data_IF_284713729148
#
_entry.id   IF_284713729148
#
_cell.length_a   1.000
_cell.length_b   1.000
_cell.length_c   1.000
_cell.angle_alpha   90.00
_cell.angle_beta   90.00
_cell.angle_gamma   90.00
#
_symmetry.space_group_name_H-M   'P 1'
#
loop_
_entity.id
_entity.type
_entity.pdbx_description
1 polymer ?
#
# COMPACT_ATOMS: atom_id res chain seq x y z
N UNK A 1 4.91 19.15 6.08
CA UNK A 1 5.64 18.14 6.38
C UNK A 1 4.67 16.76 5.75
N UNK A 2 4.63 16.07 4.84
CA UNK A 2 4.40 14.91 4.16
C UNK A 2 4.87 13.74 4.90
N UNK A 3 3.35 13.69 6.08
CA UNK A 3 3.30 12.05 6.83
C UNK A 3 3.20 11.22 5.53
N UNK A 4 3.15 10.89 4.99
CA UNK A 4 2.29 10.09 3.73
C UNK A 4 1.60 8.92 4.33
N UNK A 5 0.30 8.27 3.76
CA UNK A 5 -0.51 7.41 4.27
C UNK A 5 -0.28 6.02 4.50
N UNK A 6 0.84 5.52 4.02
CA UNK A 6 1.33 4.36 4.05
C UNK A 6 2.29 3.91 5.31
N UNK A 7 2.86 4.83 6.67
CA UNK A 7 3.57 3.81 7.55
C UNK A 7 2.76 3.13 8.23
N UNK A 8 1.76 3.35 8.19
CA UNK A 8 0.46 2.47 9.33
C UNK A 8 0.24 0.98 8.80
N UNK A 9 -0.09 0.74 7.44
CA UNK A 9 -0.11 -0.16 6.86
C UNK A 9 1.35 -1.21 6.86
N UNK A 10 2.73 -0.80 6.25
CA UNK A 10 3.55 -1.53 6.50
C UNK A 10 4.04 -1.58 7.90
N UNK A 11 3.78 -1.10 8.62
CA UNK A 11 4.27 -1.30 10.38
C UNK A 11 3.37 -2.46 11.02
N UNK A 12 1.70 -2.75 9.86
CA UNK A 12 1.17 -3.95 10.00
C UNK A 12 1.64 -5.04 9.27
N UNK A 13 2.02 -4.68 8.07
CA UNK A 13 2.52 -5.71 7.09
C UNK A 13 3.58 -6.42 8.26
N UNK A 14 4.70 -5.31 8.45
CA UNK A 14 6.11 -6.39 9.02
C UNK A 14 5.29 -6.69 10.43
N UNK A 15 4.40 -6.77 11.68
CA UNK A 15 4.12 -7.18 12.83
C UNK A 15 3.18 -8.39 12.41
N UNK A 16 2.74 -8.19 11.01
CA UNK A 16 2.19 -9.74 10.75
C UNK A 16 3.11 -10.88 10.53
N UNK A 17 4.43 -10.79 9.86
CA UNK A 17 5.20 -11.47 9.44
C UNK A 17 5.61 -12.24 10.69
N UNK A 18 6.55 -11.02 11.31
CA UNK A 18 6.81 -11.51 12.93
C UNK A 18 6.07 -12.39 13.85
N UNK A 19 5.09 -11.91 13.66
CA UNK A 19 3.89 -12.53 14.73
C UNK A 19 3.78 -14.18 13.63
N UNK A 20 3.59 -14.31 12.45
CA UNK A 20 3.51 -15.20 11.79
C UNK A 20 5.07 -16.47 12.12
N UNK A 21 6.13 -15.55 11.97
CA UNK A 21 7.60 -16.57 12.38
C UNK A 21 7.81 -16.72 13.40
N UNK A 22 6.89 -16.03 14.13
CA UNK A 22 7.04 -16.58 15.98
C UNK A 22 6.75 -17.83 16.39
N UNK A 23 5.30 -17.94 15.66
CA UNK A 23 3.93 -19.21 15.44
C UNK A 23 4.74 -20.16 15.20
N UNK A 24 5.33 -20.02 13.84
CA UNK A 24 5.65 -21.11 13.11
C UNK A 24 6.50 -21.95 13.73
N UNK A 25 6.50 -23.30 13.52
CA UNK A 25 7.48 -24.32 14.27
C UNK A 25 8.56 -24.27 13.58
N UNK A 26 9.87 -24.67 14.90
CA UNK A 26 11.01 -24.28 13.84
C UNK A 26 11.59 -25.64 13.29
N UNK A 27 12.24 -25.21 12.50
CA UNK A 27 12.49 -26.64 11.72
C UNK A 27 13.31 -27.36 12.33
N UNK A 28 14.31 -27.65 12.92
CA UNK A 28 14.75 -28.18 13.79
C UNK A 28 13.67 -29.18 14.60
N UNK A 29 12.37 -28.96 15.16
CA UNK A 29 11.22 -29.49 16.02
C UNK A 29 11.35 -30.59 14.85
N UNK A 30 10.69 -29.82 14.01
CA UNK A 30 10.03 -30.91 12.80
C UNK A 30 11.05 -32.02 12.60
N UNK A 31 12.69 -31.82 11.95
CA UNK A 31 13.33 -33.36 12.32
C UNK A 31 13.88 -33.99 13.30
N UNK A 32 13.54 -33.39 14.61
CA UNK A 32 13.77 -34.24 15.22
C UNK A 32 12.38 -35.05 15.89
N UNK A 33 11.39 -34.83 15.86
CA UNK A 33 10.21 -35.93 15.51
C UNK A 33 10.25 -36.62 14.60
N UNK A 34 10.75 -36.54 13.29
CA UNK A 34 11.08 -37.21 12.20
C UNK A 34 12.62 -38.90 12.18
N UNK A 35 12.87 -37.66 12.81
CA UNK A 35 14.47 -38.25 13.27
C UNK A 35 14.03 -39.89 14.30
N UNK A 36 13.08 -39.18 15.06
CA UNK A 36 12.42 -39.89 16.16
C UNK A 36 11.81 -41.31 15.54
N UNK A 37 10.79 -40.67 14.71
CA UNK A 37 9.97 -41.73 14.09
C UNK A 37 10.47 -42.60 13.13
N UNK A 38 11.56 -42.27 12.51
CA UNK A 38 12.55 -43.18 12.24
C UNK A 38 13.65 -44.23 12.78
N UNK A 39 13.26 -43.82 14.09
CA UNK A 39 13.95 -44.90 15.15
C UNK A 39 13.54 -45.91 15.96
N UNK A 40 12.47 -45.36 16.14
CA UNK A 40 11.49 -46.33 16.51
C UNK A 40 10.74 -47.15 15.51
N UNK A 41 10.68 -46.96 13.77
CA UNK A 41 10.44 -47.60 13.14
C UNK A 41 11.44 -48.95 13.13
N UNK A 42 12.49 -47.95 13.11
CA UNK A 42 13.42 -49.14 13.00
C UNK A 42 13.49 -50.57 13.89
N UNK A 43 13.34 -49.44 15.16
CA UNK A 43 13.28 -50.71 16.54
C UNK A 43 12.30 -51.43 16.30
N UNK A 44 10.81 -51.71 15.48
CA UNK A 44 9.81 -51.99 16.07
C UNK A 44 9.24 -53.37 15.33
N UNK A 45 10.77 -54.31 15.71
CA UNK A 45 10.50 -55.38 15.27
C UNK A 45 9.96 -56.43 16.07
N UNK A 46 8.85 -55.94 16.68
CA UNK A 46 7.78 -56.79 17.64
C UNK A 46 6.27 -56.25 17.71
N UNK A 47 6.45 -55.35 17.18
CA UNK A 47 5.54 -54.20 17.20
C UNK A 47 5.15 -53.01 18.66
N UNK A 48 6.30 -53.07 18.99
CA UNK A 48 5.57 -52.66 20.51
C UNK A 48 5.59 -51.16 20.31
N UNK A 49 6.52 -50.30 19.74
CA UNK A 49 6.54 -49.39 19.14
C UNK A 49 5.58 -48.50 18.54
N UNK A 50 4.63 -49.49 17.92
CA UNK A 50 3.37 -48.91 17.59
C UNK A 50 2.46 -47.78 17.73
N UNK A 51 2.03 -48.11 19.78
CA UNK A 51 1.64 -46.56 20.04
C UNK A 51 2.68 -45.57 19.65
N UNK A 52 3.81 -45.43 20.37
CA UNK A 52 4.87 -44.34 20.20
C UNK A 52 5.16 -43.89 18.90
N UNK A 53 4.92 -45.01 17.48
CA UNK A 53 4.60 -44.15 16.22
C UNK A 53 4.01 -43.35 15.93
N UNK A 54 2.29 -43.60 16.17
CA UNK A 54 1.45 -42.99 16.27
C UNK A 54 1.12 -41.50 17.10
N UNK A 55 1.82 -42.06 18.44
CA UNK A 55 2.54 -40.67 19.04
C UNK A 55 2.96 -39.27 18.11
N UNK A 56 4.30 -39.91 17.32
CA UNK A 56 5.08 -38.80 16.74
C UNK A 56 4.44 -38.84 15.21
N UNK A 57 3.33 -39.22 14.92
CA UNK A 57 2.60 -39.03 14.00
C UNK A 57 1.65 -37.81 13.90
N UNK A 58 0.76 -37.83 15.58
CA UNK A 58 -0.02 -36.78 15.87
C UNK A 58 0.42 -35.61 15.97
N UNK A 59 1.96 -35.66 17.00
CA UNK A 59 3.06 -34.68 16.98
C UNK A 59 3.26 -34.20 15.90
N UNK A 60 3.29 -34.46 14.65
CA UNK A 60 3.54 -33.56 13.46
C UNK A 60 2.17 -32.94 13.01
N UNK A 61 1.13 -33.87 13.07
CA UNK A 61 -0.19 -33.34 12.28
C UNK A 61 -0.29 -31.91 13.47
N UNK A 62 -0.37 -32.25 14.52
CA UNK A 62 0.04 -30.70 15.50
C UNK A 62 0.64 -29.74 14.93
N UNK A 63 2.01 -30.04 14.53
CA UNK A 63 2.72 -28.99 14.18
C UNK A 63 2.52 -28.51 12.56
N UNK A 64 1.95 -29.19 11.88
CA UNK A 64 1.31 -29.15 11.01
C UNK A 64 0.15 -28.11 11.06
N UNK A 65 -1.23 -28.08 11.74
CA UNK A 65 -1.98 -27.40 12.22
C UNK A 65 -1.74 -26.51 12.81
N UNK A 66 -0.29 -26.18 13.63
CA UNK A 66 0.46 -24.87 13.84
C UNK A 66 0.74 -24.03 13.11
N UNK A 67 1.37 -24.42 12.56
CA UNK A 67 2.02 -23.28 10.93
C UNK A 67 0.88 -23.12 9.97
N UNK A 68 -0.19 -24.30 9.68
CA UNK A 68 -1.26 -23.49 8.96
C UNK A 68 -1.96 -22.50 9.96
N UNK A 69 -2.48 -22.60 10.81
CA UNK A 69 -2.64 -21.35 11.53
C UNK A 69 -1.85 -20.14 11.83
N UNK A 70 -0.55 -20.17 11.61
CA UNK A 70 0.59 -18.92 11.61
C UNK A 70 0.04 -18.56 10.41
N UNK A 71 -0.12 -19.50 9.48
CA UNK A 71 0.25 -18.43 7.74
C UNK A 71 -1.64 -18.01 7.75
N UNK A 72 -2.46 -18.56 7.82
CA UNK A 72 -3.72 -18.51 7.93
C UNK A 72 -4.04 -16.59 8.56
N UNK A 73 -3.66 -16.84 9.62
CA UNK A 73 -3.54 -15.79 10.28
C UNK A 73 -2.32 -14.47 9.42
N UNK A 74 -1.41 -15.08 8.99
CA UNK A 74 -0.28 -14.03 8.35
C UNK A 74 -1.30 -13.40 6.68
N UNK A 75 -1.98 -14.62 6.53
CA UNK A 75 -2.70 -14.13 5.28
C UNK A 75 -4.27 -13.28 5.40
N UNK A 76 -4.77 -13.09 6.63
CA UNK A 76 -5.91 -12.38 6.97
C UNK A 76 -5.33 -11.42 7.16
N UNK A 77 -4.17 -10.95 8.46
CA UNK A 77 -3.89 -10.00 8.62
C UNK A 77 -3.32 -8.85 7.82
N UNK A 78 -2.29 -10.05 6.38
CA UNK A 78 -1.61 -9.45 5.17
C UNK A 78 -2.30 -8.65 4.01
N UNK A 79 -3.43 -9.15 3.86
CA UNK A 79 -4.98 -8.65 3.36
C UNK A 79 -5.64 -7.63 3.88
N UNK A 80 -5.36 -7.57 5.63
CA UNK A 80 -5.73 -6.13 6.11
C UNK A 80 -5.01 -4.63 5.68
N UNK A 81 -3.49 -5.21 6.01
CA UNK A 81 -2.70 -4.49 6.16
C UNK A 81 -2.63 -3.80 5.06
N UNK A 82 -2.98 -4.58 3.92
CA UNK A 82 -2.74 -3.81 2.08
C UNK A 82 -4.13 -3.12 1.43
N UNK A 83 -5.45 -3.55 2.65
CA UNK A 83 -6.39 -2.43 2.00
C UNK A 83 -6.38 -0.98 1.82
N UNK A 84 -5.61 -0.43 1.22
CA UNK A 84 -5.24 1.00 0.49
C UNK A 84 -6.21 1.67 0.28
N UNK A 85 -6.41 2.87 0.01
CA UNK A 85 -7.42 3.74 -0.10
C UNK A 85 -6.50 4.30 -1.64
N UNK A 86 -7.87 4.23 -2.86
CA UNK A 86 -6.99 4.99 -3.73
C UNK A 86 -6.50 6.32 -3.84
N UNK A 87 -5.24 7.04 -4.48
CA UNK A 87 -4.93 8.11 -4.55
C UNK A 87 -5.93 8.87 -4.96
N UNK A 88 -6.39 10.37 -4.74
CA UNK A 88 -7.09 11.17 -4.83
C UNK A 88 -6.60 11.66 -6.64
N UNK A 89 -7.57 12.38 -7.38
CA UNK A 89 -7.30 12.84 -8.41
C UNK A 89 -6.33 14.17 -8.25
N UNK A 90 -5.66 14.53 -8.71
CA UNK A 90 -4.86 15.63 -9.05
C UNK A 90 -6.29 17.04 -9.28
N UNK A 91 -5.94 18.23 -8.20
CA UNK A 91 -6.96 19.10 -9.17
C UNK A 91 -6.86 19.99 -10.44
N UNK A 92 -7.74 20.39 -10.87
CA UNK A 92 -7.54 21.26 -11.79
C UNK A 92 -6.35 22.51 -11.51
N UNK A 93 -5.61 22.63 -11.99
CA UNK A 93 -4.50 23.93 -11.72
C UNK A 93 -4.46 25.15 -12.95
N UNK A 94 -5.17 24.61 -13.67
CA UNK A 94 -5.35 25.79 -14.76
C UNK A 94 -6.93 26.02 -15.06
N UNK A 95 -7.14 27.59 -14.91
CA UNK A 95 -8.45 28.19 -15.34
C UNK A 95 -8.92 28.37 -17.14
N UNK A 96 -9.67 27.39 -17.58
CA UNK A 96 -9.97 26.88 -18.92
C UNK A 96 -10.45 28.10 -19.49
N UNK A 97 -10.94 28.88 -18.79
CA UNK A 97 -11.48 30.16 -19.77
C UNK A 97 -10.26 31.53 -19.90
N UNK A 98 -9.26 31.22 -19.33
CA UNK A 98 -7.88 31.73 -18.73
C UNK A 98 -7.68 32.57 -20.20
N UNK A 99 -7.37 32.00 -21.21
CA UNK A 99 -7.64 31.79 -22.97
C UNK A 99 -8.15 32.87 -23.48
N UNK A 100 -9.95 32.72 -23.07
CA UNK A 100 -10.40 33.81 -23.77
C UNK A 100 -10.61 35.07 -22.43
N UNK A 101 -10.44 35.33 -21.38
CA UNK A 101 -10.07 36.48 -20.66
C UNK A 101 -9.12 37.42 -21.48
N UNK A 102 -8.12 36.74 -21.46
CA UNK A 102 -6.95 37.25 -22.06
C UNK A 102 -7.57 38.41 -23.03
N UNK A 103 -8.16 37.36 -24.20
CA UNK A 103 -8.07 37.94 -25.95
C UNK A 103 -9.25 38.99 -25.21
N UNK A 104 -10.32 38.95 -24.49
CA UNK A 104 -11.15 39.82 -24.40
C UNK A 104 -10.53 41.15 -23.75
N UNK A 105 -9.64 40.91 -22.50
CA UNK A 105 -8.64 42.17 -22.62
C UNK A 105 -8.00 42.70 -22.95
N UNK A 106 -7.25 42.19 -24.14
CA UNK A 106 -6.32 42.63 -24.81
C UNK A 106 -6.99 43.52 -25.88
N UNK A 107 -8.30 43.23 -26.55
CA UNK A 107 -9.32 43.82 -27.05
C UNK A 107 -9.82 45.06 -26.52
N UNK A 108 -9.96 44.80 -24.99
CA UNK A 108 -10.45 46.19 -24.64
C UNK A 108 -9.54 47.08 -23.93
N UNK A 109 -8.14 46.73 -24.10
CA UNK A 109 -7.06 47.33 -24.11
C UNK A 109 -6.70 48.56 -25.43
N UNK A 110 -7.17 47.75 -26.73
CA UNK A 110 -6.35 48.27 -27.94
C UNK A 110 -7.51 49.40 -28.22
N UNK A 111 -9.07 48.80 -27.69
CA UNK A 111 -10.11 49.89 -27.82
C UNK A 111 -10.05 51.23 -26.81
N UNK A 112 -9.76 51.19 -25.66
CA UNK A 112 -9.33 52.52 -24.89
C UNK A 112 -7.90 53.28 -25.62
N UNK A 113 -7.32 52.40 -25.77
CA UNK A 113 -5.35 52.97 -26.10
C UNK A 113 -6.47 54.08 -27.58
N UNK A 114 -7.27 53.54 -28.56
CA UNK A 114 -8.20 54.37 -29.98
C UNK A 114 -8.87 55.69 -29.17
N UNK A 115 -9.75 55.12 -28.15
CA UNK A 115 -10.49 56.86 -27.50
C UNK A 115 -9.26 57.61 -27.02
N UNK A 116 -8.29 57.20 -26.24
CA UNK A 116 -7.49 58.08 -25.60
C UNK A 116 -6.60 58.48 -27.05
N UNK A 117 -6.50 57.76 -28.25
CA UNK A 117 -5.36 58.58 -29.15
C UNK A 117 -6.76 59.67 -29.62
N UNK A 118 -7.98 59.66 -29.87
CA UNK A 118 -8.92 60.03 -30.96
C UNK A 118 -8.57 61.40 -29.50
N UNK A 119 -9.19 61.11 -28.36
CA UNK A 119 -9.17 62.39 -27.40
C UNK A 119 -8.25 63.44 -27.45
N UNK A 120 -6.77 62.88 -27.29
CA UNK A 120 -5.36 63.62 -27.58
C UNK A 120 -5.28 64.43 -28.87
N UNK A 121 -6.02 63.88 -30.01
CA UNK A 121 -6.20 64.10 -31.24
C UNK A 121 -6.69 65.50 -31.11
N UNK A 122 -8.11 65.36 -30.33
CA UNK A 122 -9.53 66.19 -29.93
C UNK A 122 -8.75 68.02 -29.41
N UNK A 123 -8.11 67.21 -28.57
CA UNK A 123 -7.77 68.24 -27.62
C UNK A 123 -6.40 69.39 -27.71
N UNK A 124 -5.49 68.62 -29.16
CA UNK A 124 -4.66 68.58 -29.75
C UNK A 124 -4.66 70.50 -30.88
N UNK A 125 -5.91 69.81 -31.33
CA UNK A 125 -6.93 70.41 -32.63
C UNK A 125 -7.30 71.48 -32.28
N UNK A 126 -7.69 71.41 -30.50
CA UNK A 126 -8.62 72.67 -29.79
C UNK A 126 -7.49 73.70 -29.09
N UNK A 127 -6.13 73.69 -29.25
CA UNK A 127 -5.63 74.82 -28.51
C UNK A 127 -5.89 75.87 -28.96
N UNK A 128 -6.57 76.81 -28.29
CA UNK A 128 -7.12 78.06 -27.87
C UNK A 128 -6.20 78.99 -28.83
N UNK A 129 -6.20 79.39 -30.11
CA UNK A 129 -5.06 80.67 -30.15
C UNK A 129 -6.01 81.71 -30.44
#
# INVERSE_FOLDING_TARGET
MYSGPSAGPLLAAAAANDTAFGATVPPPVIAANSSLSLSLIASNILGQNTPAIAATEFEYAEMWAQDAGAMYGYAGASAHATALSPLPTPPQTTNPAGLAAQSAAATQAAAGAQTQSALSQLLSNHEPG
#
